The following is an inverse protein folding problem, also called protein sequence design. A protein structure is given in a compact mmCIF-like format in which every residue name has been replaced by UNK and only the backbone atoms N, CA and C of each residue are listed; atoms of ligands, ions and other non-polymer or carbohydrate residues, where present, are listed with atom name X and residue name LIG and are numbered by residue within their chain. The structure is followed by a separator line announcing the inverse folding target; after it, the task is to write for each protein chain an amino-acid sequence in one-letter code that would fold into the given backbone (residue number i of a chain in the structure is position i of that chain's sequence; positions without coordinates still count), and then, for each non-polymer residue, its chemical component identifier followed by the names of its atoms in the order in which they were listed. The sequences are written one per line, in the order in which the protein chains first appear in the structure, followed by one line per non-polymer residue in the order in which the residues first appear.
data_IF_170799887242
#
_entry.id   IF_170799887242
#
_cell.length_a   1.000
_cell.length_b   1.000
_cell.length_c   1.000
_cell.angle_alpha   90.00
_cell.angle_beta   90.00
_cell.angle_gamma   90.00
#
_symmetry.space_group_name_H-M   'P 1'
#
loop_
_entity.id
_entity.type
_entity.pdbx_description
1 polymer ?
#
# COMPACT_ATOMS: atom_id res chain seq x y z
N UNK A 1 52.83 -16.64 -42.96
CA UNK A 1 52.16 -17.65 -43.17
C UNK A 1 51.37 -17.61 -41.71
N UNK A 2 50.61 -16.67 -41.09
CA UNK A 2 49.84 -16.63 -39.77
C UNK A 2 49.23 -15.35 -39.41
N UNK A 3 48.59 -14.76 -40.17
CA UNK A 3 47.89 -14.02 -40.20
C UNK A 3 45.98 -13.97 -40.42
N UNK A 4 45.78 -15.30 -40.89
CA UNK A 4 44.54 -15.79 -41.09
C UNK A 4 43.97 -16.88 -39.93
N UNK A 5 44.72 -16.98 -39.24
CA UNK A 5 43.74 -17.88 -37.43
C UNK A 5 43.29 -17.20 -36.39
N UNK A 6 43.48 -15.43 -36.39
CA UNK A 6 43.51 -14.58 -35.53
C UNK A 6 42.37 -13.99 -36.40
N UNK A 7 41.66 -13.61 -37.19
CA UNK A 7 40.31 -13.24 -37.14
C UNK A 7 39.07 -14.24 -37.11
N UNK A 8 39.50 -15.04 -37.36
CA UNK A 8 38.45 -16.83 -37.39
C UNK A 8 37.85 -16.56 -35.26
N UNK A 9 38.81 -16.48 -34.45
CA UNK A 9 38.80 -16.71 -33.11
C UNK A 9 37.72 -15.43 -32.79
N UNK A 10 38.10 -14.08 -33.48
CA UNK A 10 37.61 -13.23 -32.95
C UNK A 10 35.75 -13.01 -33.60
N UNK A 11 35.60 -13.83 -34.74
CA UNK A 11 34.24 -13.62 -35.05
C UNK A 11 33.63 -14.97 -34.64
N UNK A 12 34.29 -16.10 -33.31
CA UNK A 12 33.74 -16.78 -33.37
C UNK A 12 33.42 -16.80 -31.80
N UNK A 13 34.15 -15.96 -30.98
CA UNK A 13 33.45 -15.16 -29.24
C UNK A 13 33.16 -14.47 -29.74
N UNK A 14 32.80 -13.13 -30.49
CA UNK A 14 31.77 -11.91 -30.88
C UNK A 14 30.48 -12.71 -31.09
N UNK A 15 30.05 -14.04 -32.02
CA UNK A 15 29.15 -14.74 -32.03
C UNK A 15 28.21 -15.30 -30.69
N UNK A 16 29.21 -15.63 -29.73
CA UNK A 16 29.02 -16.03 -28.70
C UNK A 16 29.06 -14.89 -27.54
N UNK A 17 29.11 -13.91 -27.57
CA UNK A 17 28.40 -12.97 -26.51
C UNK A 17 27.44 -12.02 -27.17
N UNK A 18 27.03 -12.21 -28.18
CA UNK A 18 25.52 -11.59 -29.02
C UNK A 18 24.72 -12.70 -28.35
N UNK A 19 24.71 -13.94 -28.95
CA UNK A 19 23.91 -14.89 -28.77
C UNK A 19 23.38 -15.40 -26.86
N UNK A 20 24.55 -14.69 -25.68
CA UNK A 20 24.03 -14.70 -24.33
C UNK A 20 23.83 -13.74 -23.83
N UNK A 21 23.72 -12.45 -24.76
CA UNK A 21 23.03 -11.14 -24.04
C UNK A 21 21.21 -11.50 -24.57
N UNK A 22 20.77 -12.16 -25.74
CA UNK A 22 19.97 -12.46 -26.43
C UNK A 22 18.79 -13.05 -25.74
N UNK A 23 19.71 -14.27 -24.49
CA UNK A 23 18.91 -15.37 -23.87
C UNK A 23 18.09 -15.25 -22.76
N UNK A 24 18.50 -13.41 -22.09
CA UNK A 24 18.30 -13.04 -20.76
C UNK A 24 17.08 -12.08 -20.49
N UNK A 25 16.18 -11.57 -21.72
CA UNK A 25 14.88 -10.91 -21.46
C UNK A 25 14.29 -12.04 -20.92
N UNK A 26 14.33 -11.95 -19.15
CA UNK A 26 12.90 -12.27 -18.44
C UNK A 26 11.96 -11.30 -19.40
N UNK A 27 10.68 -11.68 -19.71
CA UNK A 27 9.47 -11.13 -20.20
C UNK A 27 8.87 -10.93 -18.67
N UNK A 28 9.22 -9.97 -18.43
CA UNK A 28 8.12 -9.37 -16.75
C UNK A 28 6.94 -9.07 -17.09
N UNK A 29 6.20 -10.50 -17.07
CA UNK A 29 4.69 -10.39 -17.07
C UNK A 29 3.76 -9.15 -15.84
N UNK A 30 3.22 -8.22 -15.77
CA UNK A 30 2.93 -7.61 -15.07
C UNK A 30 1.58 -8.19 -14.45
N UNK A 31 1.80 -9.38 -13.18
CA UNK A 31 0.60 -9.58 -12.88
C UNK A 31 -0.53 -8.79 -12.51
N UNK A 32 -1.30 -9.37 -13.41
CA UNK A 32 -3.13 -8.68 -13.09
C UNK A 32 -3.27 -8.71 -11.83
N UNK A 33 -3.48 -7.13 -11.07
CA UNK A 33 -3.81 -6.95 -10.31
C UNK A 33 -5.19 -6.91 -9.74
N UNK A 34 -6.09 -7.64 -9.60
CA UNK A 34 -7.50 -7.74 -9.43
C UNK A 34 -7.67 -7.39 -7.89
N UNK A 35 -6.74 -6.53 -6.90
CA UNK A 35 -7.27 -6.44 -5.74
C UNK A 35 -7.31 -4.89 -5.62
N UNK A 36 -8.28 -4.49 -6.17
CA UNK A 36 -7.65 -2.91 -6.31
C UNK A 36 -9.36 -2.51 -6.03
N UNK A 37 -9.66 -1.74 -5.08
CA UNK A 37 -10.96 -0.93 -5.34
C UNK A 37 -10.03 0.93 -5.85
N UNK A 38 -10.87 1.08 -7.12
CA UNK A 38 -10.28 2.64 -7.26
C UNK A 38 -11.70 3.37 -7.62
N UNK A 39 -11.68 4.57 -7.46
CA UNK A 39 -12.35 5.81 -7.71
C UNK A 39 -11.28 6.79 -8.20
N UNK A 40 -12.27 7.44 -9.14
CA UNK A 40 -11.79 8.31 -10.17
C UNK A 40 -12.23 9.64 -10.37
N UNK A 41 -12.54 10.73 -9.56
CA UNK A 41 -13.82 11.64 -10.30
C UNK A 41 -12.49 12.99 -10.46
N UNK A 42 -13.34 14.18 -10.90
CA UNK A 42 -12.99 15.54 -10.92
C UNK A 42 -12.39 16.01 -9.78
N UNK A 43 -12.17 15.46 -8.65
CA UNK A 43 -11.94 16.52 -7.42
C UNK A 43 -10.25 15.34 -6.94
N UNK A 44 -10.35 13.76 -7.29
CA UNK A 44 -9.60 12.60 -6.29
C UNK A 44 -9.05 11.81 -7.87
N UNK A 45 -8.13 10.72 -7.35
CA UNK A 45 -7.97 9.78 -7.50
C UNK A 45 -7.64 8.84 -6.17
N UNK A 46 -8.24 7.97 -5.71
CA UNK A 46 -8.85 7.38 -4.65
C UNK A 46 -8.81 6.06 -5.29
N UNK A 47 -7.96 5.20 -4.51
CA UNK A 47 -8.02 3.46 -4.29
C UNK A 47 -7.38 2.66 -2.86
N UNK A 48 -8.00 1.81 -2.79
CA UNK A 48 -7.57 0.87 -1.46
C UNK A 48 -7.34 -0.84 -2.18
N UNK A 49 -6.39 -0.95 -0.86
CA UNK A 49 -5.47 -2.48 -1.62
C UNK A 49 -5.72 -3.23 -0.63
N UNK A 50 -6.48 -3.90 -0.08
CA UNK A 50 -6.23 -4.93 1.16
C UNK A 50 -5.52 -5.96 0.86
N UNK A 51 -4.61 -5.93 1.66
CA UNK A 51 -3.33 -7.15 1.96
C UNK A 51 -3.51 -8.14 3.15
N UNK A 52 -2.94 -9.77 2.29
CA UNK A 52 -3.13 -10.22 2.66
C UNK A 52 -2.15 -10.12 4.42
N UNK A 53 -2.31 -11.17 5.47
CA UNK A 53 -1.14 -10.94 6.56
C UNK A 53 0.34 -11.05 6.67
N UNK A 54 0.45 -12.31 5.42
CA UNK A 54 1.54 -12.64 5.19
C UNK A 54 1.94 -11.90 4.10
N UNK A 55 1.58 -11.45 3.18
CA UNK A 55 2.36 -10.00 2.78
C UNK A 55 2.36 -8.86 3.77
N UNK A 56 2.22 -8.82 4.39
CA UNK A 56 2.56 -7.78 5.61
C UNK A 56 3.62 -8.49 6.73
N UNK A 57 3.29 -9.57 7.12
CA UNK A 57 4.36 -10.04 7.81
C UNK A 57 5.77 -10.23 6.96
N UNK A 58 5.73 -10.64 5.79
CA UNK A 58 7.46 -10.78 5.16
C UNK A 58 7.40 -9.45 4.82
N UNK A 59 6.59 -8.44 4.49
CA UNK A 59 7.06 -6.80 4.30
C UNK A 59 7.77 -6.18 5.98
N UNK A 60 7.77 -7.01 7.06
CA UNK A 60 8.23 -6.26 8.15
C UNK A 60 9.15 -7.32 8.90
N UNK A 61 9.14 -8.79 8.45
CA UNK A 61 10.13 -9.57 8.05
C UNK A 61 11.46 -8.77 7.94
N UNK A 62 11.34 -8.56 6.25
CA UNK A 62 12.64 -8.06 5.59
C UNK A 62 12.93 -6.75 6.43
N UNK A 63 12.34 -6.44 7.25
CA UNK A 63 12.87 -4.79 8.05
C UNK A 63 13.46 -5.59 9.64
N UNK A 64 13.93 -6.71 10.13
CA UNK A 64 13.89 -6.96 11.06
C UNK A 64 12.79 -7.03 12.19
N UNK A 65 11.84 -7.25 12.18
CA UNK A 65 10.83 -6.72 13.39
C UNK A 65 10.77 -8.21 14.26
N UNK A 66 11.22 -8.35 15.10
CA UNK A 66 10.84 -9.47 15.78
C UNK A 66 9.66 -10.42 15.97
N UNK A 67 9.68 -11.40 16.04
CA UNK A 67 8.72 -12.52 15.89
C UNK A 67 6.83 -11.71 16.42
N UNK A 68 7.29 -11.47 17.62
CA UNK A 68 5.73 -10.79 18.44
C UNK A 68 5.30 -9.66 17.85
N UNK A 69 6.54 -8.93 17.38
CA UNK A 69 5.67 -8.14 16.46
C UNK A 69 4.68 -8.37 15.05
N UNK A 70 5.72 -9.49 13.95
CA UNK A 70 5.04 -9.87 13.22
C UNK A 70 3.48 -10.49 13.49
N UNK A 71 3.67 -11.82 14.60
CA UNK A 71 1.91 -11.56 15.19
C UNK A 71 0.97 -11.00 15.10
N UNK A 72 1.71 -9.76 15.69
CA UNK A 72 0.60 -8.85 15.96
C UNK A 72 0.06 -7.84 14.83
N UNK A 73 1.01 -8.15 13.71
CA UNK A 73 0.75 -7.70 12.54
C UNK A 73 -0.47 -8.17 11.72
N UNK A 74 -0.16 -9.73 11.83
CA UNK A 74 -1.11 -10.67 11.12
C UNK A 74 -2.69 -10.63 11.93
N UNK A 75 -2.82 -9.97 13.30
CA UNK A 75 -4.25 -10.18 13.70
C UNK A 75 -5.00 -8.86 13.20
N UNK A 76 -4.49 -8.05 12.07
CA UNK A 76 -5.33 -6.76 12.16
C UNK A 76 -5.70 -6.85 9.93
N UNK A 77 -5.99 -6.35 9.87
CA UNK A 77 -6.84 -5.83 8.38
C UNK A 77 -5.66 -4.97 8.20
N UNK A 78 -4.85 -5.21 7.16
CA UNK A 78 -4.34 -4.00 6.42
C UNK A 78 -4.96 -3.27 4.91
N UNK A 79 -4.79 -2.26 4.68
CA UNK A 79 -5.78 -1.72 3.47
C UNK A 79 -4.70 -0.75 3.39
N UNK A 80 -3.50 -0.95 2.26
CA UNK A 80 -3.11 0.06 1.14
C UNK A 80 -4.36 1.32 1.36
N UNK A 81 -4.09 2.53 0.77
CA UNK A 81 -4.65 3.23 1.05
C UNK A 81 -3.55 4.17 -0.20
N UNK A 82 -3.90 4.85 -1.38
CA UNK A 82 -3.33 5.82 -2.54
C UNK A 82 -4.36 6.54 -2.76
N UNK A 83 -3.94 7.76 -2.66
CA UNK A 83 -4.72 9.22 -2.76
C UNK A 83 -3.86 10.19 -3.49
N UNK A 84 -4.74 10.74 -4.74
CA UNK A 84 -4.11 12.09 -5.49
C UNK A 84 -5.28 13.48 -5.57
N UNK A 85 -4.36 14.27 -5.01
CA UNK A 85 -5.52 15.33 -5.40
C UNK A 85 -5.68 16.19 -6.70
N UNK A 86 -6.36 15.95 -7.40
CA UNK A 86 -6.53 16.10 -8.62
C UNK A 86 -7.43 17.25 -9.18
N UNK A 87 -7.54 17.72 -8.14
CA UNK A 87 -8.40 19.09 -8.20
C UNK A 87 -7.56 20.15 -7.68
N UNK A 88 -8.11 21.55 -8.30
CA UNK A 88 -7.25 22.70 -8.17
C UNK A 88 -7.22 23.59 -6.92
N UNK A 89 -7.86 22.81 -5.48
CA UNK A 89 -7.58 23.30 -4.39
C UNK A 89 -7.47 22.48 -3.42
N UNK A 90 -6.57 22.45 -2.02
CA UNK A 90 -6.35 21.62 -1.18
C UNK A 90 -7.60 21.03 -0.81
N UNK A 91 -7.68 19.66 -0.80
CA UNK A 91 -8.25 18.79 -0.13
C UNK A 91 -7.54 18.25 1.11
N UNK A 92 -8.07 17.98 2.63
CA UNK A 92 -7.50 17.57 3.67
C UNK A 92 -8.24 16.11 4.07
N UNK A 93 -7.35 15.37 4.37
CA UNK A 93 -6.85 14.02 4.79
C UNK A 93 -7.36 14.16 6.23
N UNK A 94 -8.24 13.80 6.85
CA UNK A 94 -8.71 13.30 7.97
C UNK A 94 -9.24 12.00 8.39
N UNK A 95 -7.99 11.30 9.12
CA UNK A 95 -9.37 9.65 9.40
C UNK A 95 -10.05 9.81 10.43
N UNK A 96 -10.10 10.60 10.98
CA UNK A 96 -11.43 10.39 12.43
C UNK A 96 -12.69 11.10 11.70
N UNK A 97 -12.50 11.70 10.50
CA UNK A 97 -13.58 11.87 9.59
C UNK A 97 -14.24 10.85 9.19
N UNK A 98 -13.50 9.62 8.84
CA UNK A 98 -13.83 8.17 8.15
C UNK A 98 -14.60 7.15 8.73
N UNK A 99 -15.48 6.62 8.31
CA UNK A 99 -16.57 5.65 8.98
C UNK A 99 -16.31 4.18 8.62
N UNK A 100 -16.16 3.14 9.26
CA UNK A 100 -15.52 2.36 8.78
C UNK A 100 -16.50 1.03 9.28
N UNK A 101 -17.43 0.32 8.32
CA UNK A 101 -18.53 -0.40 8.83
C UNK A 101 -18.78 -1.11 8.19
N UNK A 102 -19.70 -2.59 8.59
CA UNK A 102 -20.47 -3.64 8.25
C UNK A 102 -21.53 -4.00 8.61
N UNK A 103 -22.42 -5.16 8.35
CA UNK A 103 -23.65 -5.08 8.95
C UNK A 103 -23.72 -5.30 9.99
N UNK A 104 -22.87 -6.04 10.92
CA UNK A 104 -23.01 -5.90 12.42
C UNK A 104 -22.64 -4.45 12.89
N UNK A 105 -22.27 -3.76 12.62
CA UNK A 105 -21.75 -2.06 12.68
C UNK A 105 -20.49 -1.19 12.55
N UNK A 106 -19.95 -0.41 13.17
CA UNK A 106 -18.68 0.40 13.04
C UNK A 106 -17.70 -0.59 13.67
N UNK A 107 -16.71 -0.34 12.54
CA UNK A 107 -15.15 -1.91 12.61
C UNK A 107 -14.19 -0.48 13.46
N UNK A 108 -13.65 -0.53 14.44
CA UNK A 108 -12.19 -0.11 14.92
C UNK A 108 -11.37 0.22 13.57
N UNK A 109 -10.81 0.95 13.52
CA UNK A 109 -9.22 1.57 13.08
C UNK A 109 -8.56 1.64 14.24
N UNK A 110 -7.31 0.42 14.23
CA UNK A 110 -6.16 0.69 15.06
C UNK A 110 -5.31 2.26 15.18
N UNK A 111 -5.00 3.42 15.35
CA UNK A 111 -4.69 4.92 15.40
C UNK A 111 -3.07 4.41 15.45
N UNK A 112 -2.52 5.47 14.69
CA UNK A 112 -1.12 5.82 15.28
C UNK A 112 -0.43 5.29 16.60
N UNK A 113 -0.96 5.84 17.65
CA UNK A 113 -1.02 5.94 19.16
C UNK A 113 -1.39 5.05 19.46
N UNK A 114 -2.14 4.05 19.12
CA UNK A 114 -2.97 3.09 19.73
C UNK A 114 -1.59 1.73 19.13
N UNK A 115 -1.26 2.20 17.99
CA UNK A 115 -0.21 1.21 17.66
C UNK A 115 1.21 1.39 18.33
N UNK A 116 1.69 2.51 18.60
CA UNK A 116 2.65 2.81 19.38
C UNK A 116 2.87 2.36 21.04
N UNK A 117 1.63 2.57 21.41
CA UNK A 117 1.76 1.85 22.79
C UNK A 117 1.46 0.50 22.44
N UNK A 118 1.05 -0.18 21.40
CA UNK A 118 1.05 -1.87 21.83
C UNK A 118 2.78 -2.10 21.57
N UNK A 119 3.62 -1.44 20.65
CA UNK A 119 4.73 -1.52 20.56
C UNK A 119 6.07 -1.34 21.86
N UNK A 120 5.82 -0.21 22.57
CA UNK A 120 5.97 -0.30 23.77
C UNK A 120 6.17 -1.22 24.71
N UNK A 121 4.66 -1.50 25.07
CA UNK A 121 4.34 -2.86 25.64
C UNK A 121 4.60 -4.01 25.65
N UNK A 122 5.39 -4.04 24.15
CA UNK A 122 5.86 -5.31 23.56
C UNK A 122 7.71 -5.73 23.47
N UNK A 123 8.42 -4.06 23.69
CA UNK A 123 9.27 -3.55 23.81
C UNK A 123 10.26 -4.11 22.84
N UNK A 124 9.14 -3.36 21.03
CA UNK A 124 9.41 -3.49 20.15
C UNK A 124 10.88 -2.21 19.65
N UNK A 125 11.45 -2.45 19.10
CA UNK A 125 12.59 -1.43 19.26
C UNK A 125 12.34 -0.24 18.58
N UNK A 126 12.61 1.59 18.81
CA UNK A 126 12.57 2.26 18.69
C UNK A 126 12.60 2.48 17.03
N UNK A 127 13.52 2.14 16.58
CA UNK A 127 13.51 1.72 14.78
C UNK A 127 13.09 1.25 14.18
N UNK A 128 12.13 -0.12 14.69
CA UNK A 128 10.94 -0.66 13.84
C UNK A 128 9.92 0.32 14.57
N UNK A 129 9.55 0.71 15.51
CA UNK A 129 8.41 2.05 15.70
C UNK A 129 8.34 2.75 15.03
N UNK A 130 9.31 3.14 14.26
CA UNK A 130 9.47 4.62 13.61
C UNK A 130 9.20 3.64 12.24
N UNK A 131 9.38 2.43 11.70
CA UNK A 131 9.91 1.80 10.49
C UNK A 131 8.03 1.79 10.38
N UNK A 132 7.84 1.05 11.32
CA UNK A 132 6.16 0.83 11.17
C UNK A 132 5.12 2.14 11.14
N UNK A 133 5.60 3.31 11.66
CA UNK A 133 5.06 4.53 11.23
C UNK A 133 4.77 5.25 10.15
N UNK A 134 6.08 5.17 9.51
CA UNK A 134 6.40 5.56 8.07
C UNK A 134 5.33 4.79 7.46
N UNK A 135 4.48 3.76 8.13
CA UNK A 135 3.85 2.90 7.09
C UNK A 135 2.52 3.28 6.80
N UNK A 136 2.14 3.84 7.95
CA UNK A 136 0.56 4.48 8.27
C UNK A 136 0.49 5.44 7.35
N UNK A 137 -0.64 5.73 7.00
CA UNK A 137 -1.54 6.71 6.29
C UNK A 137 -1.33 7.81 7.67
N UNK A 138 -1.04 9.81 6.87
CA UNK A 138 -0.79 10.17 7.92
C UNK A 138 -2.97 10.32 8.57
N UNK A 139 -2.48 10.46 10.24
CA UNK A 139 -4.30 10.49 10.28
C UNK A 139 -4.50 11.88 10.04
N UNK A 140 -3.90 13.24 9.60
CA UNK A 140 -4.22 14.32 8.93
C UNK A 140 -2.91 14.72 7.86
N UNK A 141 -3.40 15.27 6.77
CA UNK A 141 -3.06 15.92 6.13
C UNK A 141 -3.63 16.75 5.40
N UNK A 142 -2.91 17.99 4.58
CA UNK A 142 -3.18 18.85 3.50
C UNK A 142 -2.83 18.62 2.56
N UNK A 143 -3.28 18.22 1.59
CA UNK A 143 -2.78 17.51 0.05
C UNK A 143 -3.51 18.97 -0.73
N UNK A 144 -2.14 19.85 -1.34
CA UNK A 144 -1.88 20.28 -2.48
C UNK A 144 -2.14 20.08 -3.62
N UNK A 145 -2.95 20.45 -4.74
CA UNK A 145 -2.97 20.04 -5.89
C UNK A 145 -1.80 19.35 -6.66
N UNK A 146 -2.46 18.26 -7.52
CA UNK A 146 -1.61 17.06 -7.57
C UNK A 146 -0.32 16.12 -6.78
N UNK A 147 -1.00 16.69 -5.23
CA UNK A 147 0.07 16.17 -3.93
C UNK A 147 -0.43 14.39 -4.10
N UNK A 148 0.21 13.54 -3.73
CA UNK A 148 -0.11 12.47 -3.68
C UNK A 148 -0.13 12.01 -2.45
N UNK A 149 -0.87 11.15 -2.06
CA UNK A 149 -0.26 10.50 -0.26
C UNK A 149 -0.64 9.00 -0.12
N UNK A 150 0.17 8.53 0.62
CA UNK A 150 -0.44 6.43 0.69
C UNK A 150 -0.09 6.06 1.95
N UNK A 151 -0.33 4.81 2.56
CA UNK A 151 -0.06 4.58 3.71
C UNK A 151 -1.06 3.53 3.97
N UNK A 152 -0.68 2.43 4.71
CA UNK A 152 -1.72 1.67 5.69
C UNK A 152 -2.87 2.14 6.80
N UNK A 153 -3.81 1.87 6.66
CA UNK A 153 -4.98 1.72 7.69
C UNK A 153 -4.48 0.34 8.02
N UNK A 154 -5.09 0.40 9.51
CA UNK A 154 -5.17 -0.74 9.80
C UNK A 154 -6.73 -1.00 10.94
N UNK A 155 -7.35 -2.35 10.43
CA UNK A 155 -8.64 -2.70 11.53
C UNK A 155 -8.68 -3.29 12.04
N UNK A 156 -9.34 -3.64 12.89
CA UNK A 156 -10.40 -4.76 13.53
C UNK A 156 -10.47 -5.86 12.30
N UNK A 157 -9.86 -7.10 12.24
CA UNK A 157 -10.82 -8.45 10.97
C UNK A 157 -11.97 -8.15 11.71
N UNK A 158 -12.80 -8.44 10.48
CA UNK A 158 -14.07 -8.81 10.04
C UNK A 158 -14.18 -9.90 8.87
N UNK A 159 -15.10 -10.59 9.08
CA UNK A 159 -15.53 -12.35 8.22
C UNK A 159 -16.68 -11.77 7.33
N UNK A 160 -17.42 -10.44 7.29
CA UNK A 160 -17.97 -9.65 6.33
C UNK A 160 -17.47 -8.39 6.03
N UNK A 161 -18.36 -8.50 3.99
CA UNK A 161 -17.89 -7.31 3.44
C UNK A 161 -18.00 -6.07 4.21
N UNK A 162 -16.79 -5.23 4.25
CA UNK A 162 -17.59 -3.63 4.82
C UNK A 162 -17.47 -2.50 4.27
N UNK A 163 -17.92 -1.32 4.53
CA UNK A 163 -18.01 -0.08 3.54
C UNK A 163 -16.96 0.62 4.49
N UNK A 164 -16.08 1.47 3.45
CA UNK A 164 -15.54 2.24 4.03
C UNK A 164 -16.00 4.05 3.36
N UNK A 165 -16.48 4.61 4.20
CA UNK A 165 -17.02 6.54 4.04
C UNK A 165 -15.57 6.80 3.71
N UNK A 166 -14.44 7.88 3.52
CA UNK A 166 -14.16 8.77 3.55
C UNK A 166 -14.77 9.98 3.31
N UNK A 167 -14.47 10.80 4.18
CA UNK A 167 -14.93 12.01 4.25
C UNK A 167 -13.52 13.14 4.50
N UNK A 168 -13.75 14.02 3.42
CA UNK A 168 -12.55 15.36 3.10
C UNK A 168 -13.19 16.49 3.32
N UNK A 169 -12.50 17.19 4.27
CA UNK A 169 -13.02 19.03 3.73
C UNK A 169 -11.81 19.58 2.53
N UNK A 170 -12.68 20.41 1.95
CA UNK A 170 -11.72 20.53 1.01
C UNK A 170 -11.82 22.56 1.30
N UNK A 171 -11.09 23.15 -0.10
CA UNK A 171 -11.14 24.92 -0.08
C UNK A 171 -9.75 24.60 1.23
N UNK A 172 -9.49 26.27 1.37
CA UNK A 172 -7.56 27.13 2.10
C UNK A 172 -8.18 26.82 3.09
N UNK A 173 -9.36 27.06 3.57
CA UNK A 173 -9.99 26.91 4.80
C UNK A 173 -10.98 26.39 5.97
N UNK A 174 -11.03 24.13 4.44
CA UNK A 174 -11.45 23.52 5.24
C UNK A 174 -13.30 24.11 5.06
N UNK A 175 -13.62 25.18 4.37
CA UNK A 175 -14.84 25.55 4.31
C UNK A 175 -15.72 25.36 3.13
N UNK A 176 -15.29 24.60 2.16
CA UNK A 176 -15.57 24.30 0.59
C UNK A 176 -16.42 23.25 1.32
N UNK A 177 -17.52 22.69 -0.04
CA UNK A 177 -18.09 21.71 0.15
C UNK A 177 -17.11 20.10 0.33
N UNK A 178 -17.70 19.18 1.74
CA UNK A 178 -17.48 18.27 1.70
C UNK A 178 -16.91 17.19 0.34
N UNK A 179 -16.14 16.61 0.37
CA UNK A 179 -15.94 15.48 -0.66
C UNK A 179 -16.08 14.27 0.40
N UNK A 180 -16.90 13.25 -0.41
CA UNK A 180 -17.48 11.71 0.23
C UNK A 180 -16.97 10.99 -0.76
N UNK A 181 -16.27 10.05 -0.25
CA UNK A 181 -15.99 8.79 -1.06
C UNK A 181 -16.48 7.44 -0.55
N UNK A 182 -16.95 7.19 -1.47
CA UNK A 182 -17.53 5.55 -0.41
C UNK A 182 -17.08 4.38 -1.20
N UNK A 183 -17.01 3.50 -0.86
CA UNK A 183 -16.19 2.26 -1.66
C UNK A 183 -17.06 0.97 -0.56
N UNK A 184 -17.69 0.19 -1.26
CA UNK A 184 -18.74 -0.89 -0.72
C UNK A 184 -18.15 -1.96 -0.78
N UNK A 185 -18.37 -3.55 -0.40
CA UNK A 185 -17.46 -4.45 -0.27
C UNK A 185 -16.35 -4.91 -0.53
N UNK A 186 -15.79 -4.21 0.38
CA UNK A 186 -14.24 -4.33 0.76
C UNK A 186 -14.50 -5.31 1.62
N UNK A 187 -13.44 -5.73 1.65
CA UNK A 187 -12.98 -6.98 2.40
C UNK A 187 -11.76 -7.58 2.94
N UNK A 188 -11.26 -7.95 4.31
CA UNK A 188 -9.81 -8.48 4.95
C UNK A 188 -9.47 -9.99 3.81
N UNK A 189 -8.00 -9.64 3.27
CA UNK A 189 -7.97 -10.52 2.77
C UNK A 189 -7.39 -11.91 3.64
N UNK A 190 -7.27 -12.81 3.61
CA UNK A 190 -6.92 -14.12 4.12
C UNK A 190 -6.15 -14.44 3.09
N UNK A 191 -4.53 -15.58 3.70
CA UNK A 191 -3.85 -16.06 2.31
C UNK A 191 -4.69 -16.99 2.04
N UNK A 192 -3.80 -16.79 0.99
CA UNK A 192 -4.52 -17.79 -0.38
C UNK A 192 -5.65 -16.66 -1.41
N UNK A 193 -6.48 -15.58 -0.62
CA UNK A 193 -7.09 -15.31 -1.36
C UNK A 193 -6.61 -13.98 -2.77
N UNK A 194 -7.34 -14.06 -3.57
CA UNK A 194 -7.48 -13.22 -4.54
C UNK A 194 -8.61 -12.83 -4.70
N UNK A 195 -8.54 -11.31 -4.18
CA UNK A 195 -9.68 -10.14 -3.92
C UNK A 195 -10.95 -10.46 -5.52
N UNK A 196 -12.09 -10.19 -5.12
CA UNK A 196 -12.98 -9.89 -6.34
C UNK A 196 -12.81 -9.64 -7.73
#
# INVERSE_FOLDING_TARGET
MGKIFTLQHYLIVLIACIVSVYLHSSIVYAAKDENRYKIENQFVKFGLYPRTPEQMAAFYEGRGFPRQAIEATKQHCFITVGMRNISKTKIWLDLSRWRIYDKQGDIARTSRDQWKQKWQQRNVSLASQATFNWTLLPETRDLHPDEPVGGNITLQPTDHPFTIEAVFATGEDQKGKPLVIKIDNIRCLKNGDTAP
#
